data_IF_486274715837
#
_entry.id   IF_486274715837
#
_cell.length_a   1.000
_cell.length_b   1.000
_cell.length_c   1.000
_cell.angle_alpha   90.00
_cell.angle_beta   90.00
_cell.angle_gamma   90.00
#
_symmetry.space_group_name_H-M   'P 1'
#
loop_
_entity.id
_entity.type
_entity.pdbx_description
1 polymer ?
#
# COMPACT_ATOMS: atom_id res chain seq x y z
N UNK A 1 -19.25 -30.10 11.73
CA UNK A 1 -19.54 -30.21 11.02
C UNK A 1 -18.18 -29.43 10.26
N UNK A 2 -17.60 -30.10 8.56
CA UNK A 2 -16.47 -29.59 7.82
C UNK A 2 -16.53 -28.41 7.43
N UNK A 3 -16.20 -27.38 7.83
CA UNK A 3 -16.20 -25.60 7.21
C UNK A 3 -15.96 -25.98 5.70
N UNK A 4 -16.71 -26.25 4.60
CA UNK A 4 -16.51 -25.90 3.64
C UNK A 4 -15.71 -24.92 2.38
N UNK A 5 -15.57 -23.70 3.34
CA UNK A 5 -15.21 -22.13 2.86
C UNK A 5 -14.18 -22.07 3.47
N UNK A 6 -13.20 -21.48 2.72
CA UNK A 6 -12.07 -20.98 3.24
C UNK A 6 -12.62 -19.76 4.34
N UNK A 7 -11.90 -19.64 5.47
CA UNK A 7 -12.22 -18.17 6.47
C UNK A 7 -10.97 -17.32 6.87
N UNK A 8 -9.99 -17.88 6.19
CA UNK A 8 -8.72 -16.86 5.96
C UNK A 8 -8.21 -17.04 4.91
N UNK A 9 -7.57 -15.90 3.64
CA UNK A 9 -6.59 -15.63 2.79
C UNK A 9 -5.30 -16.39 3.02
N UNK A 10 -4.78 -16.64 2.17
CA UNK A 10 -2.95 -17.28 1.77
C UNK A 10 -2.41 -15.89 1.06
N UNK A 11 -3.43 -14.82 0.50
CA UNK A 11 -2.94 -13.59 0.01
C UNK A 11 -1.58 -13.08 0.87
N UNK A 12 -0.38 -13.04 -0.11
CA UNK A 12 1.00 -11.89 0.72
C UNK A 12 0.58 -10.22 -0.15
N UNK A 13 1.47 -9.66 0.98
CA UNK A 13 1.50 -8.69 0.36
C UNK A 13 2.67 -8.17 -0.77
N UNK A 14 2.11 -8.42 -1.85
CA UNK A 14 2.98 -8.06 -3.12
C UNK A 14 3.32 -6.34 -3.25
N UNK A 15 4.30 -6.15 -3.47
CA UNK A 15 4.15 -4.77 -3.60
C UNK A 15 5.17 -4.24 -5.27
N UNK A 16 4.83 -2.92 -5.57
CA UNK A 16 5.69 -2.50 -7.25
C UNK A 16 6.80 -2.19 -6.45
N UNK A 17 7.67 -2.04 -7.36
CA UNK A 17 9.00 -1.39 -7.36
C UNK A 17 8.88 0.41 -8.01
N UNK A 18 8.02 0.78 -8.43
CA UNK A 18 7.63 1.94 -8.96
C UNK A 18 7.18 2.43 -8.33
N UNK A 19 7.90 3.66 -7.42
CA UNK A 19 7.25 4.53 -6.30
C UNK A 19 6.11 5.67 -6.72
N UNK A 20 5.29 5.71 -6.36
CA UNK A 20 4.32 6.61 -7.04
C UNK A 20 4.54 8.04 -6.41
N UNK A 21 4.87 9.44 -6.43
CA UNK A 21 5.13 10.16 -6.14
C UNK A 21 3.62 11.53 -5.87
N UNK A 22 3.46 11.80 -4.97
CA UNK A 22 2.56 12.63 -4.04
C UNK A 22 3.29 14.08 -3.88
N UNK A 23 2.33 14.87 -4.35
CA UNK A 23 2.59 16.18 -3.76
C UNK A 23 1.86 16.88 -2.94
N UNK A 24 2.19 17.63 -1.61
CA UNK A 24 1.41 18.04 -1.05
C UNK A 24 -0.31 19.35 -1.00
N UNK A 25 0.19 19.60 -2.49
CA UNK A 25 -0.59 20.72 -3.02
C UNK A 25 -1.78 19.86 -4.02
N UNK A 26 -1.73 18.46 -4.13
CA UNK A 26 -2.44 17.87 -5.09
C UNK A 26 -3.40 17.26 -4.28
N UNK A 27 -5.01 17.09 -4.94
CA UNK A 27 -6.19 17.03 -3.72
C UNK A 27 -6.22 15.68 -3.69
N UNK A 28 -5.64 14.89 -4.33
CA UNK A 28 -5.51 13.65 -4.36
C UNK A 28 -4.40 13.03 -2.80
N UNK A 29 -3.35 13.61 -2.76
CA UNK A 29 -2.37 13.75 -1.55
C UNK A 29 -3.26 14.09 -0.38
N UNK A 30 -4.41 14.88 -0.72
CA UNK A 30 -5.00 15.47 0.45
C UNK A 30 -6.18 14.81 1.09
N UNK A 31 -7.01 13.83 0.35
CA UNK A 31 -7.61 13.04 0.34
C UNK A 31 -6.87 11.78 1.37
N UNK A 32 -5.56 11.19 1.03
CA UNK A 32 -4.08 10.26 1.56
C UNK A 32 -4.59 10.79 2.99
N UNK A 33 -3.71 12.04 3.38
CA UNK A 33 -3.43 12.44 4.59
C UNK A 33 -4.34 12.54 5.66
N UNK A 34 -5.77 13.06 4.81
CA UNK A 34 -7.11 13.02 5.84
C UNK A 34 -7.48 11.62 5.92
N UNK A 35 -6.98 10.78 5.48
CA UNK A 35 -7.66 9.29 5.76
C UNK A 35 -6.86 8.63 6.55
N UNK A 36 -5.26 8.86 6.73
CA UNK A 36 -4.66 8.78 7.92
C UNK A 36 -4.11 9.33 8.81
N UNK A 37 -5.05 10.95 9.25
CA UNK A 37 -5.29 11.23 10.11
C UNK A 37 -5.61 10.74 11.35
N UNK A 38 -6.61 9.98 11.37
CA UNK A 38 -6.84 9.18 12.03
C UNK A 38 -6.21 8.10 12.99
N UNK A 39 -6.12 8.08 14.07
CA UNK A 39 -5.40 7.12 15.62
C UNK A 39 -5.97 5.94 14.58
N UNK A 40 -6.92 5.68 14.51
CA UNK A 40 -7.85 4.13 14.24
C UNK A 40 -7.80 3.99 12.61
N UNK A 41 -7.61 4.59 11.44
CA UNK A 41 -7.32 4.63 10.34
C UNK A 41 -5.66 4.03 10.22
N UNK A 42 -4.60 4.94 10.62
CA UNK A 42 -3.20 4.42 10.90
C UNK A 42 -2.85 3.44 11.42
N UNK A 43 -3.80 2.65 12.20
CA UNK A 43 -3.39 1.30 13.16
C UNK A 43 -3.91 0.36 12.22
N UNK A 44 -5.13 0.67 11.47
CA UNK A 44 -5.92 -0.12 10.62
C UNK A 44 -4.40 -0.65 9.31
N UNK A 45 -4.23 0.96 8.67
CA UNK A 45 -3.05 0.44 8.05
C UNK A 45 -1.69 -0.15 8.56
N UNK A 46 -1.27 0.10 9.56
CA UNK A 46 -0.25 -0.78 9.78
C UNK A 46 -0.25 -2.37 10.33
N UNK A 47 -1.55 -2.43 10.55
CA UNK A 47 -1.81 -3.62 10.80
C UNK A 47 -2.19 -4.51 9.36
N UNK A 48 -2.61 -3.78 8.74
CA UNK A 48 -2.76 -4.40 6.69
C UNK A 48 -1.53 -4.69 6.35
N UNK A 49 -0.53 -3.55 6.81
CA UNK A 49 0.78 -3.25 5.94
C UNK A 49 1.58 -5.05 6.54
N UNK A 50 1.34 -5.36 7.52
CA UNK A 50 1.65 -7.15 7.85
C UNK A 50 1.38 -7.88 7.74
N UNK A 51 -0.14 -8.09 7.56
CA UNK A 51 -0.85 -9.45 7.17
C UNK A 51 -2.25 -8.71 6.30
N UNK A 52 -2.71 -9.06 5.35
CA UNK A 52 -4.05 -8.75 4.46
C UNK A 52 -5.19 -9.66 5.80
N UNK A 53 -6.43 -8.62 6.09
CA UNK A 53 -7.12 -8.98 6.92
C UNK A 53 -9.02 -8.81 6.17
N UNK A 54 -9.72 -9.05 6.94
CA UNK A 54 -11.07 -8.80 6.93
C UNK A 54 -11.08 -7.92 7.84
N UNK A 55 -12.12 -7.23 7.80
CA UNK A 55 -12.74 -5.79 8.67
C UNK A 55 -13.19 -6.65 10.36
N UNK A 56 -13.55 -8.10 9.81
CA UNK A 56 -14.16 -8.60 10.99
C UNK A 56 -12.92 -8.62 12.07
N UNK A 57 -11.74 -9.73 11.05
CA UNK A 57 -10.44 -9.97 11.97
C UNK A 57 -10.00 -8.29 12.45
N UNK A 58 -10.00 -7.70 11.61
CA UNK A 58 -9.27 -6.24 12.20
C UNK A 58 -9.82 -5.67 13.26
N UNK A 59 -10.89 -5.49 13.33
CA UNK A 59 -11.94 -5.08 14.65
C UNK A 59 -11.85 -5.83 15.61
N UNK A 60 -11.47 -7.47 15.84
CA UNK A 60 -10.56 -8.04 16.79
C UNK A 60 -9.54 -7.76 17.52
N UNK A 61 -8.62 -7.80 16.43
CA UNK A 61 -7.01 -7.35 16.78
C UNK A 61 -6.97 -6.00 17.28
N UNK A 62 -7.98 -4.92 16.90
CA UNK A 62 -7.68 -3.67 17.74
C UNK A 62 -8.36 -3.03 18.40
N UNK A 63 -9.74 -3.99 18.87
CA UNK A 63 -10.87 -3.90 19.66
C UNK A 63 -11.65 -2.78 19.75
N UNK A 64 -12.00 -2.79 18.24
CA UNK A 64 -12.94 -2.00 17.72
C UNK A 64 -14.52 -2.56 16.97
N UNK A 65 -15.41 -1.97 17.42
CA UNK A 65 -16.41 -2.40 16.12
C UNK A 65 -15.89 -2.44 14.94
N UNK A 66 -16.77 -4.01 14.31
CA UNK A 66 -16.33 -4.03 12.86
C UNK A 66 -17.29 -2.99 12.31
N UNK A 67 -17.74 -1.75 12.53
CA UNK A 67 -18.86 -0.86 11.96
C UNK A 67 -17.92 0.08 12.21
N UNK A 68 -17.11 0.61 13.07
CA UNK A 68 -15.98 1.29 12.86
C UNK A 68 -14.81 1.24 11.93
N UNK A 69 -14.41 -0.33 11.83
CA UNK A 69 -13.45 0.08 11.17
C UNK A 69 -13.65 -0.44 9.39
N UNK A 70 -14.98 -0.61 9.67
CA UNK A 70 -15.48 -0.63 8.16
C UNK A 70 -15.90 0.67 7.69
N UNK A 71 -15.98 2.02 8.50
CA UNK A 71 -15.82 3.46 7.93
C UNK A 71 -14.74 3.32 7.83
N UNK A 72 -13.49 2.97 8.75
CA UNK A 72 -11.99 3.73 8.22
C UNK A 72 -11.58 2.89 6.93
N UNK A 73 -11.90 1.66 6.56
CA UNK A 73 -11.79 0.88 5.66
C UNK A 73 -11.95 1.49 4.66
N UNK A 74 -13.73 1.92 4.23
CA UNK A 74 -14.06 2.23 3.52
C UNK A 74 -13.43 4.30 3.22
N UNK A 75 -12.67 4.45 3.76
CA UNK A 75 -12.26 6.20 3.89
C UNK A 75 -10.91 5.83 3.17
N UNK A 76 -9.98 4.81 3.84
CA UNK A 76 -8.34 4.18 3.07
C UNK A 76 -8.78 4.16 1.46
N UNK A 77 -9.92 3.13 1.89
CA UNK A 77 -9.86 2.54 -0.25
C UNK A 77 -10.20 3.32 -0.88
N UNK A 78 -11.27 4.74 -0.31
CA UNK A 78 -11.45 5.80 -1.53
C UNK A 78 -10.55 6.71 -1.42
N UNK A 79 -9.28 6.77 -0.93
CA UNK A 79 -8.16 7.43 -0.72
C UNK A 79 -6.96 6.39 -1.69
N UNK A 80 -6.98 5.38 -2.13
CA UNK A 80 -6.37 4.51 -2.89
C UNK A 80 -5.37 4.10 -1.83
N UNK A 81 -5.59 4.09 -0.69
CA UNK A 81 -4.49 3.48 0.25
C UNK A 81 -4.31 2.21 0.59
N UNK A 82 -5.31 1.34 0.40
CA UNK A 82 -5.51 0.04 0.60
C UNK A 82 -6.59 -0.66 -0.83
N UNK A 83 -6.78 -1.58 -0.97
CA UNK A 83 -7.42 -2.36 -1.79
C UNK A 83 -8.02 -3.53 -1.02
N UNK A 84 -8.99 -4.23 -2.00
CA UNK A 84 -9.48 -5.55 -1.98
C UNK A 84 -8.60 -6.71 -2.32
N UNK A 85 -8.12 -7.32 -1.94
CA UNK A 85 -7.09 -8.42 -2.55
C UNK A 85 -7.85 -9.75 -3.40
N UNK A 86 -8.70 -10.02 -1.80
CA UNK A 86 -9.19 -11.64 -2.04
C UNK A 86 -10.36 -11.39 -1.47
N UNK A 87 -11.48 -12.55 -1.11
CA UNK A 87 -12.64 -12.40 -0.57
C UNK A 87 -12.49 -13.75 0.25
N UNK A 88 -12.98 -13.50 1.29
CA UNK A 88 -13.24 -15.03 2.23
C UNK A 88 -14.85 -15.05 3.15
N UNK A 89 -15.07 -16.05 3.15
CA UNK A 89 -16.20 -16.30 4.38
C UNK A 89 -16.35 -16.20 5.34
N UNK A 90 -17.40 -15.55 6.42
CA UNK A 90 -17.46 -15.85 7.45
C UNK A 90 -18.31 -17.06 8.27
N UNK A 91 -18.16 -16.86 9.59
CA UNK A 91 -18.02 -18.28 10.31
C UNK A 91 -20.31 -18.70 10.07
N UNK A 92 -20.84 -17.75 9.47
CA UNK A 92 -22.01 -17.69 9.22
C UNK A 92 -22.20 -18.09 7.58
N UNK A 93 -21.20 -17.92 6.99
CA UNK A 93 -21.24 -18.53 5.76
C UNK A 93 -21.39 -17.38 4.67
N UNK A 94 -21.27 -15.85 5.66
CA UNK A 94 -21.33 -14.84 4.31
C UNK A 94 -19.87 -14.22 3.73
N UNK A 95 -19.72 -13.25 2.20
CA UNK A 95 -18.58 -13.33 2.00
C UNK A 95 -18.36 -12.10 2.41
N UNK A 96 -16.60 -11.87 2.24
CA UNK A 96 -16.22 -10.75 3.37
C UNK A 96 -14.93 -10.62 2.63
N UNK A 97 -14.66 -9.29 2.51
CA UNK A 97 -13.63 -9.01 1.50
C UNK A 97 -12.28 -8.43 2.52
N UNK A 98 -11.32 -9.29 1.81
CA UNK A 98 -9.78 -9.33 2.85
C UNK A 98 -8.89 -7.59 1.48
N UNK A 99 -8.97 -7.19 2.78
CA UNK A 99 -8.17 -5.60 2.18
C UNK A 99 -6.58 -6.33 2.69
N UNK A 100 -6.06 -4.95 1.88
CA UNK A 100 -4.17 -5.10 1.78
C UNK A 100 -3.68 -3.60 1.54
N UNK A 101 -2.68 -3.62 2.19
CA UNK A 101 -2.46 -2.11 1.98
C UNK A 101 -1.93 -2.15 0.20
N UNK A 102 -1.93 -1.13 -0.27
CA UNK A 102 -2.13 -0.71 -1.96
C UNK A 102 -0.68 -1.20 -1.96
N UNK A 103 -0.17 -1.89 -3.27
CA UNK A 103 1.25 -2.42 -4.22
C UNK A 103 2.43 -1.42 -3.92
N UNK A 104 1.62 0.03 -4.48
CA UNK A 104 2.72 0.89 -4.88
C UNK A 104 3.29 2.36 -3.82
N UNK A 105 4.67 1.78 -3.73
CA UNK A 105 5.25 2.53 -2.65
C UNK A 105 5.30 3.73 -2.67
N UNK A 106 4.87 4.94 -1.92
CA UNK A 106 4.21 6.18 -2.05
C UNK A 106 5.47 6.81 -1.31
N UNK A 107 5.80 7.91 -2.33
CA UNK A 107 6.59 9.25 -1.38
C UNK A 107 6.30 10.32 -1.70
N UNK A 108 5.82 11.18 -0.16
CA UNK A 108 5.06 12.37 -0.19
C UNK A 108 6.28 13.51 -0.48
N UNK A 109 6.32 14.47 -1.32
CA UNK A 109 6.54 15.62 -1.32
C UNK A 109 5.99 16.60 -1.08
N UNK A 110 6.95 17.74 -0.35
CA UNK A 110 6.98 18.40 0.53
C UNK A 110 7.37 19.66 -0.58
N UNK A 111 6.19 19.95 -1.40
CA UNK A 111 6.39 20.92 -2.45
C UNK A 111 5.23 21.07 -3.17
N UNK A 112 5.50 22.32 -4.38
CA UNK A 112 4.39 22.42 -5.03
C UNK A 112 4.58 21.51 -6.25
N UNK A 113 3.41 21.41 -7.31
CA UNK A 113 3.39 20.87 -8.73
C UNK A 113 4.94 20.90 -9.59
N UNK A 114 5.23 22.75 -9.70
CA UNK A 114 5.79 23.29 -9.89
C UNK A 114 7.13 23.28 -9.90
N UNK A 115 7.81 22.72 -8.93
CA UNK A 115 8.52 22.14 -8.41
C UNK A 115 9.07 20.54 -8.36
N UNK A 116 8.58 20.12 -9.02
CA UNK A 116 8.43 18.50 -9.24
C UNK A 116 9.35 18.09 -10.29
N UNK A 117 9.62 19.43 -11.09
CA UNK A 117 10.74 19.01 -12.71
C UNK A 117 12.07 19.54 -12.05
N UNK A 118 11.98 20.68 -11.07
CA UNK A 118 13.12 20.77 -10.40
C UNK A 118 13.62 19.72 -9.54
N UNK A 119 13.02 19.09 -9.15
CA UNK A 119 13.71 18.13 -8.41
C UNK A 119 13.82 16.68 -8.87
N UNK A 120 13.03 16.68 -9.89
CA UNK A 120 13.64 15.37 -11.10
C UNK A 120 14.94 15.77 -11.72
N UNK A 121 14.80 17.24 -11.83
CA UNK A 121 16.48 17.60 -12.61
C UNK A 121 17.46 17.39 -11.76
N UNK A 122 17.44 17.73 -10.08
CA UNK A 122 18.17 17.34 -9.39
C UNK A 122 18.70 16.17 -9.12
N UNK A 123 17.63 15.44 -9.10
CA UNK A 123 18.26 13.60 -8.92
C UNK A 123 18.59 13.25 -9.95
N UNK A 124 18.46 13.45 -11.57
CA UNK A 124 18.90 13.57 -12.49
C UNK A 124 20.10 13.89 -13.06
N UNK A 125 20.47 15.15 -11.84
CA UNK A 125 21.91 15.03 -12.28
C UNK A 125 22.11 14.61 -10.91
N UNK A 126 22.86 14.50 -10.01
CA UNK A 126 23.29 13.53 -8.74
C UNK A 126 23.11 12.34 -9.28
N UNK A 127 22.34 11.60 -10.13
CA UNK A 127 22.56 10.30 -11.03
C UNK A 127 23.59 10.21 -11.76
N UNK A 128 23.59 11.38 -12.79
CA UNK A 128 24.49 11.94 -13.82
C UNK A 128 25.79 11.91 -13.22
N UNK A 129 26.23 12.49 -11.84
CA UNK A 129 27.51 12.44 -11.05
C UNK A 129 27.86 11.08 -10.82
N UNK A 130 27.12 10.14 -10.46
CA UNK A 130 27.88 8.73 -10.51
C UNK A 130 28.17 8.16 -11.62
N UNK A 131 28.01 8.48 -12.58
CA UNK A 131 28.56 7.96 -13.96
C UNK A 131 28.16 6.79 -14.39
N UNK A 132 29.60 6.38 -14.89
CA UNK A 132 29.34 5.14 -16.24
C UNK A 132 29.26 3.76 -14.62
N UNK A 133 30.45 3.54 -13.89
CA UNK A 133 30.06 2.91 -13.02
C UNK A 133 28.27 2.20 -11.84
N UNK A 134 27.43 3.71 -11.89
CA UNK A 134 26.26 3.34 -11.38
C UNK A 134 25.33 2.56 -12.45
N UNK A 135 25.41 2.62 -13.87
CA UNK A 135 24.90 2.15 -15.10
C UNK A 135 25.57 0.72 -14.54
N UNK A 136 26.88 0.34 -14.48
CA UNK A 136 27.24 -1.26 -14.24
C UNK A 136 26.87 -1.66 -13.35
N UNK A 137 26.16 -1.10 -11.89
CA UNK A 137 25.20 -1.56 -10.62
C UNK A 137 24.19 -1.59 -11.27
N UNK A 138 23.54 -0.75 -11.78
CA UNK A 138 22.09 -0.89 -12.49
C UNK A 138 21.97 -2.38 -13.19
N UNK A 139 22.69 -2.38 -14.29
CA UNK A 139 22.99 -3.72 -15.05
C UNK A 139 23.29 -4.68 -14.62
N UNK A 140 23.54 -5.12 -13.54
CA UNK A 140 24.08 -6.04 -12.98
C UNK A 140 23.01 -6.48 -11.55
N UNK A 141 21.65 -5.49 -11.26
CA UNK A 141 20.58 -5.48 -10.50
C UNK A 141 19.55 -6.74 -11.54
N UNK A 142 19.81 -5.89 -12.70
CA UNK A 142 18.90 -6.21 -14.11
C UNK A 142 19.03 -8.00 -14.05
N UNK A 143 19.95 -8.17 -14.02
CA UNK A 143 20.99 -9.77 -14.73
C UNK A 143 20.52 -10.57 -13.42
N UNK A 144 20.91 -10.11 -11.98
CA UNK A 144 20.48 -11.02 -10.84
C UNK A 144 18.97 -11.58 -10.88
N UNK A 145 18.13 -10.49 -11.12
CA UNK A 145 16.30 -10.81 -10.75
C UNK A 145 16.35 -11.42 -12.37
N UNK A 146 16.67 -11.19 -12.83
CA UNK A 146 16.77 -12.70 -14.78
C UNK A 146 17.28 -13.90 -14.33
N UNK A 147 18.12 -14.01 -13.14
CA UNK A 147 18.69 -15.34 -12.80
C UNK A 147 17.84 -16.19 -11.47
N UNK A 148 16.88 -15.37 -11.00
CA UNK A 148 16.39 -15.87 -9.66
C UNK A 148 15.13 -16.25 -9.91
N UNK A 149 14.38 -15.38 -11.63
CA UNK A 149 13.44 -15.91 -11.81
C UNK A 149 13.04 -17.41 -12.62
N UNK A 150 14.02 -18.23 -12.81
CA UNK A 150 14.65 -19.50 -12.97
C UNK A 150 14.11 -20.85 -11.85
#
# INVERSE_FOLDING_TARGET
>A
MARLFPTRTDAAVERSDDPAVLSLDDAATRDVIEALSSETAYEIFRLLNETPATPSRIADQLDQSVQNVHYHLEKLESAGVIEVTDTCYSEKGREMSVFVVSEDPTLLFLGTEDDRPSLKRAFKSFASLLGPPAVLLAAGESVSQLLSAE
#
